data_IF_609380053615
#
_entry.id   IF_609380053615
#
_cell.length_a   1.000
_cell.length_b   1.000
_cell.length_c   1.000
_cell.angle_alpha   90.00
_cell.angle_beta   90.00
_cell.angle_gamma   90.00
#
_symmetry.space_group_name_H-M   'P 1'
#
loop_
_entity.id
_entity.type
_entity.pdbx_description
1 polymer ?
#
# COMPACT_ATOMS: atom_id res chain seq x y z
N UNK A 1 -19.68 7.39 5.19
CA UNK A 1 -19.59 7.55 4.11
C UNK A 1 -19.66 6.90 3.60
N UNK A 2 -20.08 6.48 1.87
CA UNK A 2 -20.47 5.25 1.45
C UNK A 2 -20.28 5.43 -0.35
N UNK A 3 -19.16 6.49 -0.67
CA UNK A 3 -19.44 6.58 -1.99
C UNK A 3 -17.89 6.44 -2.51
N UNK A 4 -17.60 4.62 -2.28
CA UNK A 4 -16.42 4.09 -2.30
C UNK A 4 -16.92 2.58 -3.72
N UNK A 5 -15.95 2.44 -4.28
CA UNK A 5 -15.65 1.89 -5.43
C UNK A 5 -14.40 1.39 -5.40
N UNK A 6 -13.94 0.00 -5.28
CA UNK A 6 -13.07 -0.65 -5.50
C UNK A 6 -12.88 -1.80 -6.71
N UNK A 7 -12.03 -1.61 -7.87
CA UNK A 7 -11.60 -2.62 -9.18
C UNK A 7 -10.66 -3.26 -8.96
N UNK A 8 -10.53 -4.46 -8.73
CA UNK A 8 -9.61 -5.56 -8.00
C UNK A 8 -9.46 -6.08 -9.07
N UNK A 9 -8.23 -6.97 -9.39
CA UNK A 9 -7.89 -7.54 -10.47
C UNK A 9 -7.56 -6.70 -11.74
N UNK A 10 -7.21 -6.39 -11.81
CA UNK A 10 -6.29 -5.38 -12.89
C UNK A 10 -5.01 -5.75 -13.31
N UNK A 11 -4.69 -5.69 -14.57
CA UNK A 11 -3.72 -5.96 -15.40
C UNK A 11 -2.78 -4.95 -14.77
N UNK A 12 -1.21 -5.47 -14.35
CA UNK A 12 -0.39 -4.33 -13.99
C UNK A 12 -0.02 -3.01 -15.41
N UNK A 13 1.01 -2.26 -15.42
CA UNK A 13 1.25 -0.90 -15.86
C UNK A 13 0.29 -1.30 -17.27
N UNK A 14 -0.87 -1.22 -17.03
CA UNK A 14 -1.95 -0.81 -17.73
C UNK A 14 -2.73 -0.19 -17.39
N UNK A 15 -3.17 0.87 -18.83
CA UNK A 15 -3.95 2.36 -18.36
C UNK A 15 -5.75 2.08 -18.55
N UNK A 16 -6.18 2.24 -17.97
CA UNK A 16 -7.56 1.98 -17.72
C UNK A 16 -8.24 3.65 -17.87
N UNK A 17 -9.70 3.38 -18.46
CA UNK A 17 -10.54 4.55 -18.58
C UNK A 17 -12.08 4.33 -17.49
N UNK A 18 -12.01 4.96 -16.18
CA UNK A 18 -13.35 4.59 -15.51
C UNK A 18 -14.21 5.98 -15.30
N UNK A 19 -15.53 5.16 -15.59
CA UNK A 19 -16.85 6.29 -16.15
C UNK A 19 -17.63 5.99 -14.93
N UNK A 20 -17.71 7.55 -14.04
CA UNK A 20 -18.80 7.14 -13.38
C UNK A 20 -20.03 8.30 -13.62
N UNK A 21 -21.15 7.87 -13.67
CA UNK A 21 -22.69 8.10 -13.42
C UNK A 21 -23.61 8.20 -12.55
N UNK A 22 -24.07 9.02 -12.23
CA UNK A 22 -25.08 9.12 -11.34
C UNK A 22 -26.69 8.93 -11.71
N UNK A 23 -27.24 7.38 -11.33
CA UNK A 23 -28.18 6.92 -11.71
C UNK A 23 -29.72 7.99 -10.79
N UNK A 24 -30.63 8.41 -11.38
CA UNK A 24 -31.32 9.29 -10.16
C UNK A 24 -33.07 8.69 -10.94
N UNK A 25 -34.02 9.16 -10.58
CA UNK A 25 -35.53 8.98 -10.81
C UNK A 25 -35.47 9.49 -12.35
N UNK A 26 -35.09 10.23 -12.22
CA UNK A 26 -35.10 11.52 -13.85
C UNK A 26 -34.64 10.63 -14.58
N UNK A 27 -33.64 9.74 -14.68
CA UNK A 27 -32.89 8.86 -15.32
C UNK A 27 -31.03 9.13 -15.41
N UNK A 28 -30.66 8.73 -15.91
CA UNK A 28 -28.95 9.09 -16.25
C UNK A 28 -28.52 10.14 -15.64
N UNK A 29 -27.57 10.49 -14.99
CA UNK A 29 -26.95 12.01 -14.71
C UNK A 29 -25.66 12.01 -16.25
N UNK A 30 -24.93 13.37 -15.76
CA UNK A 30 -23.62 13.01 -16.75
C UNK A 30 -22.91 12.34 -16.32
N UNK A 31 -21.96 11.71 -17.30
CA UNK A 31 -20.97 10.61 -16.63
C UNK A 31 -19.31 11.75 -16.46
N UNK A 32 -19.17 11.30 -15.34
CA UNK A 32 -17.15 11.79 -14.98
C UNK A 32 -16.43 10.57 -15.45
N UNK A 33 -15.45 11.24 -16.07
CA UNK A 33 -14.08 10.38 -16.88
C UNK A 33 -13.09 10.73 -16.23
N UNK A 34 -11.74 9.10 -15.51
CA UNK A 34 -11.03 9.54 -15.02
C UNK A 34 -9.76 8.35 -15.81
N UNK A 35 -9.01 8.41 -16.17
CA UNK A 35 -7.80 7.87 -17.21
C UNK A 35 -6.69 7.62 -15.77
N UNK A 36 -6.39 6.39 -15.59
CA UNK A 36 -5.57 6.43 -14.65
C UNK A 36 -4.52 5.40 -14.97
N UNK A 37 -3.23 4.91 -15.13
CA UNK A 37 -2.34 3.27 -15.46
C UNK A 37 -1.92 3.14 -13.75
N UNK A 38 -2.23 1.64 -14.00
CA UNK A 38 -2.22 0.41 -12.96
C UNK A 38 -0.60 0.34 -12.50
N UNK A 39 -0.25 0.36 -10.93
CA UNK A 39 1.11 0.03 -11.30
C UNK A 39 1.80 -1.28 -11.40
N UNK A 40 3.14 -1.07 -11.83
CA UNK A 40 3.91 -2.16 -12.55
C UNK A 40 3.81 -3.02 -11.47
N UNK A 41 4.14 -3.36 -10.07
CA UNK A 41 4.39 -4.70 -9.07
C UNK A 41 3.95 -3.79 -7.82
N UNK A 42 3.39 -5.14 -7.00
CA UNK A 42 2.89 -4.78 -5.65
C UNK A 42 3.94 -4.92 -5.12
N UNK A 43 3.39 -3.76 -3.81
CA UNK A 43 4.77 -2.88 -3.15
C UNK A 43 5.05 -4.25 -2.19
N UNK A 44 6.51 -4.77 -2.71
CA UNK A 44 7.20 -5.52 -2.13
C UNK A 44 6.77 -5.30 -0.35
N UNK A 45 7.09 -5.92 0.16
CA UNK A 45 6.90 -6.03 1.38
C UNK A 45 8.09 -5.36 2.25
N UNK A 46 8.20 -4.00 2.79
CA UNK A 46 9.30 -3.39 3.28
C UNK A 46 9.57 -4.37 4.35
N UNK A 47 11.07 -4.89 3.74
CA UNK A 47 12.10 -5.85 4.18
C UNK A 47 12.77 -4.71 5.66
N UNK A 48 12.11 -4.97 7.02
CA UNK A 48 12.23 -4.22 7.81
C UNK A 48 13.55 -4.91 7.89
N UNK A 49 15.06 -4.08 8.05
CA UNK A 49 16.18 -4.40 8.19
C UNK A 49 16.35 -4.90 9.07
N UNK A 50 16.54 -6.09 9.22
CA UNK A 50 16.76 -6.97 10.90
C UNK A 50 17.88 -6.29 11.49
N UNK A 51 17.73 -5.62 12.59
CA UNK A 51 19.44 -4.66 13.58
C UNK A 51 19.36 -5.97 13.83
N UNK A 52 20.49 -6.09 13.55
CA UNK A 52 21.70 -7.11 13.86
C UNK A 52 21.90 -7.14 15.04
N UNK A 53 22.03 -7.10 16.23
CA UNK A 53 22.20 -7.13 17.55
C UNK A 53 23.43 -8.47 17.75
N UNK A 54 24.17 -7.98 17.02
CA UNK A 54 25.39 -9.13 17.44
C UNK A 54 25.95 -8.81 18.75
N UNK A 55 25.89 -9.90 19.72
CA UNK A 55 26.45 -10.50 20.92
C UNK A 55 26.82 -9.09 21.65
N UNK A 56 26.51 -8.59 22.80
CA UNK A 56 27.15 -8.66 23.77
C UNK A 56 27.30 -9.54 24.54
N UNK A 57 27.97 -10.89 24.64
CA UNK A 57 28.20 -11.57 25.29
C UNK A 57 30.00 -11.03 25.58
N UNK A 58 30.50 -11.30 27.08
CA UNK A 58 31.88 -10.88 27.59
C UNK A 58 32.20 -9.57 27.49
N UNK A 59 32.80 -9.25 28.64
CA UNK A 59 33.04 -9.20 29.89
C UNK A 59 32.91 -8.56 30.89
N UNK A 60 32.62 -9.17 32.30
CA UNK A 60 32.56 -8.40 33.35
C UNK A 60 34.20 -8.27 33.65
N UNK A 61 34.33 -7.04 34.31
CA UNK A 61 35.37 -6.91 34.76
C UNK A 61 34.99 -7.09 36.43
N UNK A 62 35.26 -8.05 37.06
CA UNK A 62 35.44 -8.59 39.05
C UNK A 62 36.23 -7.23 39.24
N UNK A 63 35.02 -6.54 39.76
CA UNK A 63 36.30 -5.47 40.36
C UNK A 63 36.36 -5.98 41.76
N UNK A 64 37.49 -5.29 42.08
CA UNK A 64 38.64 -5.57 42.81
C UNK A 64 38.19 -5.17 44.46
N UNK A 65 39.05 -6.21 45.74
CA UNK A 65 39.11 -6.20 47.09
C UNK A 65 38.90 -5.08 47.47
N UNK A 66 38.29 -4.90 48.55
CA UNK A 66 38.43 -3.51 50.30
C UNK A 66 38.81 -4.60 51.25
#
# INVERSE_FOLDING_TARGET
DHNMLVVSNLRPSTYYRLEVQVITTGGEGPATVKTFQTPDILPVTQHRPRLRQHHAHHQKPTVERH
#
